data_IF_492566427162
#
_entry.id   IF_492566427162
#
_cell.length_a   1.000
_cell.length_b   1.000
_cell.length_c   1.000
_cell.angle_alpha   90.00
_cell.angle_beta   90.00
_cell.angle_gamma   90.00
#
_symmetry.space_group_name_H-M   'P 1'
#
loop_
_entity.id
_entity.type
_entity.pdbx_description
1 polymer ?
#
# COMPACT_ATOMS: atom_id res chain seq x y z
N UNK A 1 -11.77 11.95 -3.50
CA UNK A 1 -11.12 11.16 -3.61
C UNK A 1 -10.76 10.58 -4.36
N UNK A 2 -12.20 9.33 -5.12
CA UNK A 2 -12.06 8.62 -6.11
C UNK A 2 -11.67 9.40 -7.43
N UNK A 3 -11.58 10.92 -7.73
CA UNK A 3 -11.62 11.39 -9.19
C UNK A 3 -9.93 12.02 -9.00
N UNK A 4 -9.36 11.88 -7.56
CA UNK A 4 -7.33 11.97 -7.52
C UNK A 4 -7.37 10.95 -7.59
N UNK A 5 -7.38 10.08 -7.36
CA UNK A 5 -6.65 8.51 -7.60
C UNK A 5 -7.20 7.91 -9.55
N UNK A 6 -8.89 8.42 -9.80
CA UNK A 6 -8.30 8.22 -11.39
C UNK A 6 -7.47 8.69 -12.35
N UNK A 7 -7.76 10.88 -11.60
CA UNK A 7 -6.50 11.33 -12.58
C UNK A 7 -4.98 11.00 -12.50
N UNK A 8 -4.92 10.29 -10.75
CA UNK A 8 -2.98 9.71 -10.76
C UNK A 8 -2.74 8.03 -11.40
N UNK A 9 -4.13 7.50 -11.46
CA UNK A 9 -4.04 5.82 -11.84
C UNK A 9 -5.17 5.23 -12.36
N UNK A 10 -4.86 6.15 -13.99
CA UNK A 10 -6.32 5.83 -14.74
C UNK A 10 -6.34 3.93 -14.97
N UNK A 11 -5.46 3.38 -14.79
CA UNK A 11 -5.12 2.10 -15.38
C UNK A 11 -5.66 1.47 -14.23
N UNK A 12 -5.69 1.87 -12.78
CA UNK A 12 -5.99 0.89 -11.70
C UNK A 12 -7.48 1.51 -11.00
N UNK A 13 -8.01 -0.05 -10.83
CA UNK A 13 -9.29 0.14 -10.11
C UNK A 13 -9.27 0.41 -8.67
N UNK A 14 -9.64 1.20 -7.79
CA UNK A 14 -9.83 1.40 -6.49
C UNK A 14 -11.22 1.47 -6.27
N UNK A 15 -11.76 0.31 -5.18
CA UNK A 15 -12.89 -0.13 -4.33
C UNK A 15 -12.43 1.33 -3.51
N UNK A 16 -13.32 2.04 -2.88
CA UNK A 16 -13.42 2.98 -1.83
C UNK A 16 -14.89 2.47 -1.16
N UNK A 17 -14.58 2.38 0.19
CA UNK A 17 -15.64 1.68 1.50
C UNK A 17 -15.24 3.00 2.45
N UNK A 18 -16.91 3.55 2.53
CA UNK A 18 -16.55 4.46 3.46
C UNK A 18 -17.18 3.75 5.31
N UNK A 19 -16.39 3.94 6.56
CA UNK A 19 -17.56 3.30 7.88
C UNK A 19 -17.49 4.05 8.26
N UNK A 20 -18.60 4.15 9.04
CA UNK A 20 -18.88 5.45 10.08
C UNK A 20 -18.46 4.76 11.79
N UNK A 21 -17.39 5.27 12.44
CA UNK A 21 -17.80 4.58 13.87
C UNK A 21 -17.52 5.79 14.47
N UNK A 22 -18.85 5.63 15.94
CA UNK A 22 -19.09 6.41 16.80
C UNK A 22 -18.76 8.06 16.57
N UNK A 23 -18.00 8.28 16.87
CA UNK A 23 -17.36 10.07 16.58
C UNK A 23 -16.65 9.78 15.42
N UNK A 24 -15.81 8.72 14.41
CA UNK A 24 -15.62 9.47 13.91
C UNK A 24 -16.00 8.62 12.12
N UNK A 25 -15.01 9.09 11.05
CA UNK A 25 -15.33 8.31 9.96
C UNK A 25 -13.83 7.36 9.50
N UNK A 26 -13.92 6.85 9.16
CA UNK A 26 -13.06 5.85 8.58
C UNK A 26 -13.43 5.28 6.84
N UNK A 27 -12.33 5.55 6.54
CA UNK A 27 -12.33 5.12 4.50
C UNK A 27 -11.24 4.11 4.26
N UNK A 28 -11.26 3.36 4.17
CA UNK A 28 -10.69 2.04 3.16
C UNK A 28 -10.43 2.29 1.71
N UNK A 29 -9.25 2.36 1.22
CA UNK A 29 -9.53 2.22 -0.54
C UNK A 29 -8.41 1.25 -0.30
N UNK A 30 -8.85 0.00 -1.50
CA UNK A 30 -8.55 -1.15 -1.75
C UNK A 30 -7.83 -1.35 -3.49
N UNK A 31 -7.52 -1.87 -3.40
CA UNK A 31 -7.00 -2.25 -5.09
C UNK A 31 -6.31 -3.43 -5.47
N UNK A 32 -5.98 -3.65 -6.45
CA UNK A 32 -5.05 -4.76 -6.80
C UNK A 32 -4.01 -4.54 -8.11
N UNK A 33 -3.13 -5.19 -7.53
CA UNK A 33 -2.05 -5.10 -8.30
C UNK A 33 -1.62 -3.75 -8.27
N UNK A 34 -1.12 -2.88 -9.79
CA UNK A 34 -1.48 -1.47 -9.71
C UNK A 34 -0.17 -0.88 -8.72
N UNK A 35 -0.36 0.83 -8.70
CA UNK A 35 0.84 1.39 -7.63
C UNK A 35 1.56 1.16 -6.73
N UNK A 36 2.26 1.29 -5.94
CA UNK A 36 2.61 0.90 -4.49
C UNK A 36 1.72 1.58 -3.53
N UNK A 37 1.75 1.12 -2.31
CA UNK A 37 0.79 1.47 -1.13
C UNK A 37 1.78 3.04 -1.20
N UNK A 38 2.90 3.50 -1.12
CA UNK A 38 3.77 4.44 -1.13
C UNK A 38 3.48 5.46 -1.91
N UNK A 39 2.89 5.37 -3.10
CA UNK A 39 2.43 5.94 -4.60
C UNK A 39 0.81 6.39 -4.36
N UNK A 40 0.20 5.73 -3.90
CA UNK A 40 -1.19 6.33 -3.20
C UNK A 40 -1.09 6.86 -1.93
N UNK A 41 -0.17 6.34 -0.86
CA UNK A 41 -0.65 6.90 0.23
C UNK A 41 -0.10 8.79 0.30
N UNK A 42 0.85 9.06 -0.64
CA UNK A 42 1.37 10.14 -0.60
C UNK A 42 0.13 11.04 -1.30
N UNK A 43 -0.76 10.61 -2.17
CA UNK A 43 -2.11 11.55 -2.54
C UNK A 43 -2.98 11.44 -1.88
N UNK A 44 -3.40 10.44 -1.39
CA UNK A 44 -4.62 10.17 -0.44
C UNK A 44 -4.42 11.23 1.36
N UNK A 45 -3.11 10.71 2.17
CA UNK A 45 -3.29 10.67 3.49
C UNK A 45 -2.93 11.96 3.81
N UNK A 46 -3.00 12.87 2.80
CA UNK A 46 -2.78 14.55 3.07
C UNK A 46 -4.32 14.77 2.94
N UNK A 47 -5.19 13.91 2.89
CA UNK A 47 -6.81 14.39 2.35
C UNK A 47 -7.67 14.05 4.14
N UNK A 48 -6.51 13.37 4.87
CA UNK A 48 -7.44 13.18 6.18
C UNK A 48 -8.05 14.22 6.74
N UNK A 49 -9.20 14.16 7.24
CA UNK A 49 -9.43 15.11 8.19
C UNK A 49 -9.11 15.08 9.58
N UNK A 50 -7.84 14.36 9.77
CA UNK A 50 -7.18 14.50 11.16
C UNK A 50 -6.00 14.32 11.48
N UNK A 51 -4.93 14.74 12.50
CA UNK A 51 -3.83 14.51 12.41
C UNK A 51 -3.34 13.76 13.67
N UNK A 52 -2.61 13.16 13.87
CA UNK A 52 -1.84 13.04 14.75
C UNK A 52 -0.26 14.07 15.05
N UNK A 53 -0.76 14.81 16.13
CA UNK A 53 0.39 16.02 16.73
C UNK A 53 1.27 15.24 17.79
N UNK A 54 2.26 16.49 18.00
CA UNK A 54 3.49 15.79 19.14
C UNK A 54 2.31 15.85 20.58
N UNK A 55 3.02 14.41 21.56
CA UNK A 55 1.90 14.48 22.16
C UNK A 55 1.05 12.96 22.12
N UNK A 56 0.34 12.37 21.19
CA UNK A 56 -0.32 11.92 20.93
C UNK A 56 -2.02 12.19 20.08
N UNK A 57 -2.08 13.72 20.80
CA UNK A 57 -2.88 14.52 20.61
C UNK A 57 -3.70 14.23 18.88
N UNK A 58 -5.13 13.85 18.82
CA UNK A 58 -5.61 13.73 17.47
C UNK A 58 -6.12 15.47 17.03
N UNK A 59 -5.58 16.30 16.15
CA UNK A 59 -6.10 17.58 16.04
C UNK A 59 -6.64 17.57 14.74
N UNK A 60 -7.65 18.68 14.01
CA UNK A 60 -8.15 18.28 13.29
C UNK A 60 -7.66 19.15 12.31
N UNK A 61 -7.65 19.04 10.40
CA UNK A 61 -7.02 19.36 9.58
C UNK A 61 -7.89 20.07 8.97
N UNK A 62 -7.84 21.67 8.38
CA UNK A 62 -8.67 22.10 7.32
C UNK A 62 -8.04 22.07 5.90
N UNK A 63 -9.13 21.90 5.07
CA UNK A 63 -8.85 21.61 3.70
C UNK A 63 -9.23 22.97 3.00
N UNK A 64 -8.64 23.22 2.04
CA UNK A 64 -9.51 24.42 1.30
C UNK A 64 -9.31 24.64 0.14
N UNK A 65 -9.82 25.19 -1.02
CA UNK A 65 -9.37 25.32 -2.85
C UNK A 65 -9.17 26.76 -2.39
N UNK A 66 -8.36 27.44 -3.40
CA UNK A 66 -8.01 28.54 -3.80
C UNK A 66 -9.05 29.08 -5.17
N UNK A 67 -10.21 29.92 -4.97
CA UNK A 67 -11.55 30.16 -6.04
C UNK A 67 -10.85 31.71 -6.67
N UNK A 68 -11.37 32.09 -7.79
CA UNK A 68 -11.39 33.86 -7.84
C UNK A 68 -12.24 34.39 -7.07
N UNK A 69 -13.09 33.99 -6.26
CA UNK A 69 -13.71 34.42 -5.19
C UNK A 69 -13.41 34.56 -3.43
N UNK A 70 -12.00 34.11 -3.89
CA UNK A 70 -11.49 33.96 -1.93
C UNK A 70 -11.08 32.50 -1.73
N UNK A 71 -11.22 31.75 -0.60
CA UNK A 71 -10.85 30.72 -0.21
C UNK A 71 -12.05 29.64 0.19
N UNK A 72 -12.35 28.61 -0.60
CA UNK A 72 -13.24 28.01 -0.40
C UNK A 72 -12.76 26.48 0.48
N UNK A 73 -13.96 26.92 1.58
CA UNK A 73 -12.96 25.19 2.57
C UNK A 73 -13.89 24.42 1.84
N UNK A 74 -13.31 22.95 2.07
CA UNK A 74 -13.32 21.78 1.65
C UNK A 74 -13.48 21.17 2.93
N UNK A 75 -14.95 20.27 3.34
CA UNK A 75 -14.74 19.09 4.21
C UNK A 75 -14.33 17.81 3.25
N UNK A 76 -13.36 17.09 4.16
CA UNK A 76 -12.66 16.41 3.72
C UNK A 76 -13.85 14.84 4.50
N UNK A 77 -14.05 13.95 4.10
CA UNK A 77 -15.38 13.19 4.86
C UNK A 77 -14.51 12.16 5.87
N UNK A 78 -13.46 12.07 5.63
CA UNK A 78 -12.34 10.70 6.44
C UNK A 78 -11.74 11.48 7.41
N UNK A 79 -11.84 11.06 9.07
CA UNK A 79 -10.62 10.75 9.74
C UNK A 79 -9.49 10.17 9.50
N UNK A 80 -9.61 9.06 9.52
CA UNK A 80 -8.56 7.85 8.84
C UNK A 80 -8.64 7.34 7.66
N UNK A 81 -7.61 7.33 7.11
CA UNK A 81 -7.56 6.42 5.61
C UNK A 81 -6.93 5.52 5.67
N UNK A 82 -7.33 4.36 5.43
CA UNK A 82 -6.37 2.82 5.60
C UNK A 82 -6.54 2.22 4.00
N UNK A 83 -5.32 2.09 3.82
CA UNK A 83 -4.86 1.76 2.43
C UNK A 83 -4.47 -0.22 2.37
N UNK A 84 -5.23 -0.72 1.26
CA UNK A 84 -5.27 -2.55 1.19
C UNK A 84 -4.68 -2.47 0.00
N UNK A 85 -3.47 -3.02 -0.59
CA UNK A 85 -3.43 -3.66 -1.79
C UNK A 85 -3.20 -5.16 -1.65
N UNK A 86 -3.98 -5.88 -2.86
CA UNK A 86 -4.18 -6.99 -2.78
C UNK A 86 -3.15 -7.34 -4.10
N UNK A 87 -2.62 -8.68 -4.51
CA UNK A 87 -1.96 -9.39 -5.35
C UNK A 87 -3.15 -10.17 -6.34
N UNK A 88 -2.69 -10.14 -7.50
CA UNK A 88 -3.63 -11.32 -8.69
C UNK A 88 -2.49 -12.48 -8.64
N UNK A 89 -3.31 -13.13 -8.98
CA UNK A 89 -2.27 -14.42 -8.72
C UNK A 89 -1.10 -14.90 -9.94
N UNK A 90 -1.43 -14.22 -10.93
CA UNK A 90 -0.98 -13.50 -11.59
C UNK A 90 0.96 -13.34 -11.11
N UNK A 91 0.42 -11.98 -10.42
CA UNK A 91 1.53 -10.97 -10.44
C UNK A 91 2.59 -11.58 -8.98
N UNK A 92 1.92 -12.60 -8.30
CA UNK A 92 2.36 -13.64 -7.27
C UNK A 92 3.26 -14.97 -8.00
N UNK A 93 2.39 -15.26 -8.86
CA UNK A 93 3.28 -16.63 -9.76
C UNK A 93 4.73 -15.84 -10.62
N UNK A 94 4.60 -14.82 -11.20
CA UNK A 94 5.79 -13.69 -11.32
C UNK A 94 6.76 -13.76 -10.91
N UNK A 95 6.23 -13.53 -9.04
CA UNK A 95 7.38 -13.22 -8.08
C UNK A 95 7.78 -14.13 -8.13
N UNK A 96 7.28 -15.64 -7.73
CA UNK A 96 7.80 -16.80 -7.37
C UNK A 96 8.70 -17.16 -8.63
N UNK A 97 8.58 -17.39 -9.90
CA UNK A 97 9.05 -17.56 -10.53
C UNK A 97 10.85 -16.71 -10.42
N UNK A 98 10.58 -15.61 -10.68
CA UNK A 98 11.96 -14.57 -10.00
C UNK A 98 12.42 -15.41 -9.19
N UNK A 99 11.82 -15.59 -7.83
CA UNK A 99 12.69 -16.01 -6.30
C UNK A 99 13.34 -17.49 -6.69
N UNK A 100 12.33 -18.04 -7.66
CA UNK A 100 13.03 -19.43 -7.67
C UNK A 100 14.41 -19.55 -8.36
N UNK A 101 14.09 -18.81 -9.96
CA UNK A 101 15.31 -18.50 -10.06
C UNK A 101 16.47 -18.20 -9.74
N UNK A 102 16.68 -16.72 -8.50
CA UNK A 102 17.26 -16.04 -8.13
C UNK A 102 17.83 -17.17 -7.09
N UNK A 103 17.31 -17.91 -6.25
CA UNK A 103 17.97 -18.96 -5.10
C UNK A 103 18.02 -20.15 -6.20
N UNK A 104 18.05 -20.36 -7.65
CA UNK A 104 18.29 -21.77 -8.13
C UNK A 104 19.39 -23.01 -7.89
N UNK A 105 20.92 -22.22 -7.44
CA UNK A 105 21.11 -22.86 -6.96
C UNK A 105 21.26 -23.40 -5.17
N UNK A 106 20.46 -22.86 -4.49
CA UNK A 106 20.36 -23.06 -3.18
C UNK A 106 18.69 -23.93 -2.43
N UNK A 107 18.04 -23.78 -3.57
CA UNK A 107 16.99 -24.86 -4.01
C UNK A 107 16.65 -25.85 -3.68
N UNK A 108 16.33 -27.04 -2.57
CA UNK A 108 16.15 -28.19 -2.57
C UNK A 108 15.14 -28.68 -3.33
N UNK A 109 14.91 -29.43 -4.53
CA UNK A 109 13.57 -29.81 -5.88
C UNK A 109 12.51 -29.68 -4.93
N UNK A 110 12.10 -29.86 -3.95
CA UNK A 110 11.29 -30.19 -2.96
C UNK A 110 10.50 -28.58 -2.68
N UNK A 111 11.62 -27.94 -2.14
CA UNK A 111 11.40 -26.92 -1.68
C UNK A 111 10.56 -25.88 -3.17
N UNK A 112 11.55 -26.15 -4.38
CA UNK A 112 10.89 -24.95 -5.57
C UNK A 112 9.73 -25.75 -6.04
N UNK A 113 9.45 -26.91 -5.34
CA UNK A 113 7.90 -27.89 -5.80
C UNK A 113 6.99 -27.16 -4.90
N UNK A 114 7.23 -26.51 -3.59
CA UNK A 114 6.09 -25.65 -3.24
C UNK A 114 6.06 -24.36 -3.35
N UNK A 115 6.86 -24.11 -4.18
CA UNK A 115 7.02 -22.64 -4.74
C UNK A 115 5.98 -22.12 -5.73
N UNK A 116 4.04 -22.41 -5.62
CA UNK A 116 2.84 -22.52 -6.05
C UNK A 116 2.56 -21.20 -5.22
N UNK A 117 1.38 -20.91 -6.36
CA UNK A 117 0.26 -19.09 -5.75
C UNK A 117 -0.60 -20.15 -4.49
N UNK A 118 -0.76 -21.28 -4.88
CA UNK A 118 -1.50 -21.94 -3.31
C UNK A 118 -1.27 -22.19 -2.45
N UNK A 119 0.17 -22.25 -2.31
CA UNK A 119 1.00 -22.56 -1.18
C UNK A 119 1.53 -21.19 -0.89
N UNK A 120 1.80 -20.00 -1.16
CA UNK A 120 2.20 -18.52 -0.98
C UNK A 120 0.69 -18.18 -0.03
N UNK A 121 -0.60 -18.38 -1.25
CA UNK A 121 -1.69 -17.69 -0.63
C UNK A 121 -1.93 -19.20 0.66
N UNK A 122 -2.08 -19.95 1.30
CA UNK A 122 -2.27 -20.71 2.76
C UNK A 122 -1.02 -20.76 3.62
N UNK A 123 -0.17 -19.44 3.35
CA UNK A 123 1.23 -18.93 4.16
C UNK A 123 2.00 -20.26 4.48
N UNK A 124 1.77 -21.06 3.02
CA UNK A 124 3.16 -22.53 3.76
C UNK A 124 4.53 -22.30 3.19
N UNK A 125 4.60 -20.72 2.94
CA UNK A 125 6.28 -20.42 2.75
C UNK A 125 6.59 -19.77 3.91
N UNK A 126 5.90 -19.98 5.12
CA UNK A 126 6.21 -19.69 5.97
C UNK A 126 7.13 -20.71 6.34
N UNK A 127 6.57 -21.89 6.66
CA UNK A 127 7.76 -22.75 6.80
C UNK A 127 8.74 -23.39 6.34
N UNK A 128 9.44 -22.50 4.73
CA UNK A 128 10.29 -22.74 3.68
C UNK A 128 11.41 -21.41 4.06
N UNK A 129 12.23 -21.85 4.48
CA UNK A 129 13.91 -21.77 4.64
C UNK A 129 14.87 -21.67 3.75
N UNK A 130 15.56 -21.30 2.88
CA UNK A 130 16.41 -20.85 2.23
C UNK A 130 18.06 -21.10 2.65
N UNK A 131 19.19 -22.32 3.07
CA UNK A 131 20.17 -22.61 2.98
C UNK A 131 21.18 -21.47 2.74
N UNK A 132 21.83 -21.15 3.40
CA UNK A 132 22.62 -20.26 3.28
C UNK A 132 21.74 -18.09 2.90
N UNK A 133 20.83 -18.20 2.83
CA UNK A 133 19.86 -17.14 2.90
C UNK A 133 19.40 -16.76 4.06
N UNK A 134 18.47 -17.56 4.69
CA UNK A 134 17.26 -17.02 5.96
C UNK A 134 18.31 -18.02 6.75
N UNK A 135 19.45 -18.61 6.99
CA UNK A 135 19.84 -19.72 7.61
C UNK A 135 21.42 -19.84 7.29
N UNK A 136 22.36 -19.26 7.99
CA UNK A 136 23.23 -19.49 7.56
C UNK A 136 24.47 -20.12 9.50
N UNK A 137 24.91 -21.59 9.09
CA UNK A 137 25.18 -22.33 9.76
C UNK A 137 23.47 -22.94 11.03
N UNK A 138 24.15 -22.74 12.21
CA UNK A 138 23.27 -22.72 13.02
C UNK A 138 21.98 -21.03 13.09
N UNK A 139 22.93 -20.23 12.62
CA UNK A 139 21.81 -18.95 12.76
C UNK A 139 20.54 -18.80 11.83
N UNK A 140 19.62 -18.42 12.32
CA UNK A 140 18.69 -18.07 11.52
C UNK A 140 18.24 -16.61 11.50
N UNK A 141 18.09 -15.53 10.49
CA UNK A 141 17.65 -14.50 10.21
C UNK A 141 16.13 -14.37 10.47
N UNK A 142 15.27 -14.72 10.72
CA UNK A 142 13.32 -14.88 11.01
C UNK A 142 12.93 -14.76 10.08
N UNK A 143 13.62 -14.66 8.55
CA UNK A 143 13.43 -14.51 7.58
C UNK A 143 12.55 -16.04 6.73
N UNK A 144 11.56 -16.03 6.03
CA UNK A 144 11.01 -17.45 5.29
C UNK A 144 10.87 -16.98 3.80
N UNK A 145 10.60 -17.52 2.88
CA UNK A 145 10.34 -17.71 1.39
C UNK A 145 8.90 -16.70 1.28
N UNK A 146 7.89 -16.93 2.59
CA UNK A 146 6.87 -15.94 2.13
C UNK A 146 7.16 -14.08 2.40
N UNK A 147 8.11 -14.26 3.22
CA UNK A 147 8.22 -12.54 3.43
C UNK A 147 9.30 -12.28 2.21
N UNK A 148 10.32 -12.80 1.40
CA UNK A 148 10.87 -12.40 0.52
C UNK A 148 9.89 -12.26 -0.65
N UNK A 149 9.00 -13.46 -1.06
CA UNK A 149 7.53 -13.01 -2.07
C UNK A 149 6.76 -11.37 -1.58
N UNK A 150 6.53 -11.13 -0.28
CA UNK A 150 5.78 -10.24 -0.21
C UNK A 150 6.67 -8.70 -0.25
N UNK A 151 8.04 -9.19 0.11
CA UNK A 151 8.88 -8.16 0.04
C UNK A 151 9.19 -7.78 -1.74
N UNK A 152 9.26 -8.54 -2.33
CA UNK A 152 9.30 -8.48 -4.04
C UNK A 152 7.75 -7.76 -4.57
N UNK A 153 6.61 -8.35 -4.05
CA UNK A 153 5.45 -8.21 -4.32
C UNK A 153 5.48 -6.63 -4.10
N UNK A 154 5.54 -6.10 -2.41
CA UNK A 154 5.56 -4.81 -1.94
C UNK A 154 6.57 -3.80 -3.21
N UNK A 155 7.49 -4.50 -4.44
CA UNK A 155 8.24 -3.15 -4.68
C UNK A 155 7.19 -3.53 -6.23
N UNK A 156 7.00 -4.30 -7.06
CA UNK A 156 6.09 -4.56 -7.82
C UNK A 156 5.00 -3.36 -8.00
N UNK A 157 4.90 -2.47 -9.06
CA UNK A 157 4.33 -1.51 -9.53
C UNK A 157 4.13 -1.51 -11.14
N UNK A 158 3.16 -1.06 -11.35
CA UNK A 158 3.14 -1.00 -12.79
C UNK A 158 2.82 1.05 -12.98
N UNK A 159 3.46 1.66 -12.12
CA UNK A 159 2.92 3.42 -11.92
C UNK A 159 4.56 3.59 -11.98
N UNK A 160 4.57 4.92 -13.53
CA UNK A 160 5.87 5.22 -13.13
C UNK A 160 5.84 6.29 -11.89
N UNK A 161 6.75 6.65 -11.12
CA UNK A 161 7.38 7.53 -10.83
C UNK A 161 5.95 7.83 -9.66
N UNK A 162 5.96 9.33 -9.27
CA UNK A 162 4.53 9.99 -8.60
C UNK A 162 3.61 10.36 -9.41
N UNK A 163 2.96 9.95 -9.74
CA UNK A 163 1.59 10.77 -10.50
C UNK A 163 1.12 11.73 -10.15
N UNK A 164 0.51 12.45 -10.33
CA UNK A 164 -0.22 13.84 -9.99
C UNK A 164 -1.50 13.95 -10.31
N UNK A 165 -2.03 14.66 -9.53
CA UNK A 165 -3.57 14.89 -9.44
C UNK A 165 -3.85 16.39 -9.79
N UNK A 166 -4.67 16.71 -10.72
CA UNK A 166 -4.88 17.72 -11.25
C UNK A 166 -5.87 18.36 -9.88
N UNK A 167 -6.74 17.60 -9.44
CA UNK A 167 -7.85 18.07 -8.20
C UNK A 167 -7.12 18.04 -6.95
N UNK A 168 -6.04 17.24 -6.75
CA UNK A 168 -5.31 17.24 -5.44
C UNK A 168 -4.55 18.26 -5.37
N UNK A 169 -3.67 18.82 -6.26
CA UNK A 169 -2.66 19.63 -6.74
C UNK A 169 -3.35 21.39 -6.23
N UNK A 170 -4.79 21.07 -6.78
CA UNK A 170 -5.76 22.67 -6.14
C UNK A 170 -5.86 22.52 -4.39
N UNK A 171 -6.17 21.24 -3.85
CA UNK A 171 -6.50 21.49 -2.36
C UNK A 171 -5.11 21.68 -1.40
N UNK A 172 -5.39 22.49 -0.52
CA UNK A 172 -4.39 22.97 0.04
C UNK A 172 -4.60 22.77 1.83
N UNK A 173 -3.63 22.78 2.60
CA UNK A 173 -4.02 22.02 4.21
C UNK A 173 -3.74 23.50 5.05
N UNK A 174 -4.45 23.37 5.61
CA UNK A 174 -4.09 24.09 6.88
C UNK A 174 -4.11 23.31 8.24
N UNK A 175 -2.95 23.51 8.73
CA UNK A 175 -2.37 22.61 9.81
C UNK A 175 -2.41 23.15 11.38
N UNK A 176 -2.48 24.32 11.61
CA UNK A 176 -2.74 25.18 12.58
C UNK A 176 -3.87 26.03 12.11
N UNK A 177 -4.90 25.60 13.18
CA UNK A 177 -6.57 26.34 13.63
C UNK A 177 -6.32 26.81 15.36
N UNK A 178 -5.58 28.23 14.69
CA UNK A 178 -6.22 29.05 16.19
C UNK A 178 -6.98 29.33 16.49
#
# INVERSE_FOLDING_TARGET
MQTILHEAFPATSFAITVTKRGNGSQLTIDWVDGPRDLQVARLVLPLQATRLANGGKVERVEHFMLTSSGRLTVHLAADRITLSRRFSDRAIAQVLERLALRYADLLAPDVRAMMTVDDYRAGRLQLVEVIGVHRTGGRRSGSNVQVDVDALLAETTDAHGFPRSITGARLFVRRDVH
#
